data_IF_999091533569
#
_entry.id   IF_999091533569
#
_cell.length_a   1.000
_cell.length_b   1.000
_cell.length_c   1.000
_cell.angle_alpha   90.00
_cell.angle_beta   90.00
_cell.angle_gamma   90.00
#
_symmetry.space_group_name_H-M   'P 1'
#
loop_
_entity.id
_entity.type
_entity.pdbx_description
1 polymer ?
#
# COMPACT_ATOMS: atom_id res chain seq x y z
N UNK A 1 23.40 12.26 7.57
CA UNK A 1 22.71 11.45 7.25
C UNK A 1 24.40 10.12 7.39
N UNK A 2 24.06 9.02 7.99
CA UNK A 2 25.05 8.25 8.04
C UNK A 2 25.51 7.77 6.56
N UNK A 3 26.65 8.20 6.25
CA UNK A 3 27.60 7.39 5.10
C UNK A 3 27.80 6.16 5.28
N UNK A 4 27.82 5.18 4.30
CA UNK A 4 28.41 3.67 4.17
C UNK A 4 27.61 2.54 4.98
N UNK A 5 26.48 2.55 4.83
CA UNK A 5 25.88 1.51 5.46
C UNK A 5 26.50 0.37 4.76
N UNK A 6 26.61 -0.92 5.69
CA UNK A 6 27.46 -1.93 5.20
C UNK A 6 26.30 -2.75 4.05
N UNK A 7 27.01 -3.10 3.27
CA UNK A 7 26.27 -3.76 1.84
C UNK A 7 25.48 -5.35 2.19
N UNK A 8 24.88 -5.69 2.94
CA UNK A 8 24.65 -7.27 3.36
C UNK A 8 23.16 -7.02 2.89
N UNK A 9 22.54 -8.45 1.68
CA UNK A 9 21.52 -8.20 1.21
C UNK A 9 20.71 -9.00 2.21
N UNK A 10 19.48 -8.61 2.48
CA UNK A 10 18.88 -9.49 3.55
C UNK A 10 17.53 -10.00 2.52
N UNK A 11 17.68 -11.11 1.88
CA UNK A 11 16.03 -11.92 0.84
C UNK A 11 15.07 -11.48 1.87
N UNK A 12 13.50 -11.44 1.50
CA UNK A 12 12.44 -11.84 1.79
C UNK A 12 12.58 -13.28 2.71
N UNK A 13 11.99 -13.42 3.88
CA UNK A 13 11.52 -14.43 4.78
C UNK A 13 10.02 -15.40 3.50
N UNK A 14 10.09 -16.82 4.18
CA UNK A 14 8.59 -17.26 3.56
C UNK A 14 7.77 -16.52 4.52
N UNK A 15 7.74 -15.99 5.69
CA UNK A 15 6.82 -15.23 6.22
C UNK A 15 6.27 -14.10 5.61
N UNK A 16 7.34 -13.32 5.35
CA UNK A 16 7.14 -11.55 4.32
C UNK A 16 6.45 -12.18 3.17
N UNK A 17 6.51 -13.22 2.42
CA UNK A 17 6.19 -13.35 1.34
C UNK A 17 4.61 -13.96 1.57
N UNK A 18 4.51 -14.84 2.55
CA UNK A 18 3.08 -14.77 2.69
C UNK A 18 2.24 -13.64 2.98
N UNK A 19 2.79 -12.47 3.73
CA UNK A 19 2.26 -11.58 4.33
C UNK A 19 1.95 -10.65 2.59
N UNK A 20 2.87 -10.60 2.32
CA UNK A 20 2.70 -10.04 0.53
C UNK A 20 1.41 -10.17 -0.10
N UNK A 21 2.05 -11.82 -0.23
CA UNK A 21 0.62 -12.46 -1.23
C UNK A 21 -0.62 -11.90 -0.45
N UNK A 22 -1.02 -11.85 1.20
CA UNK A 22 -2.04 -12.21 1.71
C UNK A 22 -2.79 -10.45 1.38
N UNK A 23 -1.44 -9.76 1.27
CA UNK A 23 -1.90 -8.34 1.06
C UNK A 23 -2.83 -8.12 -0.35
N UNK A 24 -2.13 -8.44 -1.59
CA UNK A 24 -2.35 -8.59 -2.91
C UNK A 24 -3.88 -9.39 -3.07
N UNK A 25 -4.04 -10.51 -2.02
CA UNK A 25 -5.68 -11.10 -2.07
C UNK A 25 -6.46 -9.79 -1.96
N UNK A 26 -6.01 -8.90 -0.55
CA UNK A 26 -6.68 -8.04 0.04
C UNK A 26 -7.27 -6.73 -0.86
N UNK A 27 -5.85 -6.42 -1.47
CA UNK A 27 -6.14 -5.38 -2.99
C UNK A 27 -6.77 -6.19 -4.12
N UNK A 28 -6.87 -7.49 -4.49
CA UNK A 28 -8.00 -7.94 -5.61
C UNK A 28 -9.33 -7.97 -5.19
N UNK A 29 -9.51 -7.83 -3.53
CA UNK A 29 -10.77 -8.32 -3.04
C UNK A 29 -11.39 -6.97 -2.81
N UNK A 30 -10.88 -5.86 -2.76
CA UNK A 30 -10.90 -4.20 -2.94
C UNK A 30 -11.20 -4.14 -4.48
N UNK A 31 -10.73 -4.08 -4.80
CA UNK A 31 -11.09 -3.77 -6.75
C UNK A 31 -12.38 -4.91 -7.21
N UNK A 32 -12.40 -6.38 -6.78
CA UNK A 32 -13.36 -6.67 -6.76
C UNK A 32 -14.95 -6.17 -6.53
N UNK A 33 -14.76 -5.90 -4.93
CA UNK A 33 -15.74 -5.28 -4.31
C UNK A 33 -16.32 -4.36 -5.64
N UNK A 34 -15.58 -2.97 -5.50
CA UNK A 34 -16.20 -1.84 -6.26
C UNK A 34 -16.39 -2.54 -7.40
N UNK A 35 -16.51 -3.44 -8.11
CA UNK A 35 -16.32 -4.03 -9.62
C UNK A 35 -17.71 -4.12 -9.84
N UNK A 36 -17.93 -5.21 -8.62
CA UNK A 36 -19.14 -5.85 -8.50
C UNK A 36 -20.44 -4.92 -8.12
N UNK A 37 -20.44 -3.70 -7.84
CA UNK A 37 -21.59 -2.77 -7.37
C UNK A 37 -21.81 -1.44 -8.09
N UNK A 38 -20.08 -1.85 -8.85
CA UNK A 38 -20.42 -0.22 -10.19
C UNK A 38 -20.92 -0.01 -10.80
N UNK A 39 -22.05 -1.29 -11.36
CA UNK A 39 -23.25 -0.81 -12.31
C UNK A 39 -24.50 -0.97 -11.71
N UNK A 40 -24.69 -1.18 -10.13
CA UNK A 40 -25.93 -0.78 -9.68
C UNK A 40 -25.87 0.58 -9.22
N UNK A 41 -24.62 1.83 -9.22
CA UNK A 41 -24.72 3.00 -8.84
C UNK A 41 -25.49 4.09 -9.47
N UNK A 42 -26.21 4.60 -9.20
CA UNK A 42 -26.51 5.91 -9.79
C UNK A 42 -25.41 6.56 -10.59
N UNK A 43 -26.04 7.57 -11.54
CA UNK A 43 -24.77 8.27 -12.16
C UNK A 43 -23.92 9.26 -11.20
N UNK A 44 -24.81 9.95 -10.24
CA UNK A 44 -24.29 10.89 -8.90
C UNK A 44 -24.00 9.60 -7.81
N UNK A 45 -23.25 9.68 -6.88
CA UNK A 45 -23.26 9.51 -5.08
C UNK A 45 -22.97 9.95 -4.45
N UNK A 46 -22.97 9.82 -2.84
CA UNK A 46 -22.32 10.87 -2.27
C UNK A 46 -20.16 10.33 -2.02
N UNK A 47 -20.23 11.19 -1.91
CA UNK A 47 -18.93 11.16 -1.84
C UNK A 47 -18.11 12.23 -0.51
N UNK A 48 -18.97 12.99 0.01
CA UNK A 48 -18.63 13.53 1.05
C UNK A 48 -19.19 13.83 2.10
N UNK A 49 -19.55 13.47 3.53
CA UNK A 49 -20.08 13.63 4.63
C UNK A 49 -19.84 14.53 5.73
N UNK A 50 -20.71 15.30 6.20
CA UNK A 50 -20.55 15.84 7.52
C UNK A 50 -20.36 15.25 8.57
N UNK A 51 -20.05 16.21 9.94
CA UNK A 51 -20.17 15.61 10.99
C UNK A 51 -20.81 15.25 11.49
N UNK A 52 -22.18 15.35 11.10
CA UNK A 52 -23.73 14.29 11.59
C UNK A 52 -24.15 13.02 10.60
N UNK A 53 -22.77 13.25 9.66
CA UNK A 53 -23.03 11.28 8.77
C UNK A 53 -24.32 11.53 7.79
N UNK A 54 -24.91 13.10 7.37
CA UNK A 54 -25.10 13.50 6.46
C UNK A 54 -24.38 13.77 5.08
N UNK A 55 -24.84 12.93 3.91
CA UNK A 55 -23.85 13.33 2.64
C UNK A 55 -24.39 15.01 2.54
N UNK A 56 -23.20 15.69 2.40
CA UNK A 56 -23.15 16.96 1.97
C UNK A 56 -22.63 17.43 0.79
N UNK A 57 -22.38 16.51 0.23
CA UNK A 57 -21.01 16.26 -1.14
C UNK A 57 -21.62 15.11 -2.23
N UNK A 58 -21.91 15.63 -3.35
CA UNK A 58 -22.10 14.48 -4.56
C UNK A 58 -21.35 14.77 -5.49
N UNK A 59 -20.88 13.35 -6.14
CA UNK A 59 -19.99 13.40 -7.18
C UNK A 59 -20.03 12.03 -8.22
N UNK A 60 -19.71 12.42 -9.84
CA UNK A 60 -20.42 11.24 -10.42
C UNK A 60 -19.46 9.97 -9.53
N UNK A 61 -20.30 8.84 -9.92
CA UNK A 61 -19.84 7.32 -9.56
C UNK A 61 -18.50 6.61 -9.49
N UNK A 62 -17.93 7.48 -11.40
CA UNK A 62 -16.58 7.44 -11.45
C UNK A 62 -15.31 7.54 -10.74
N UNK A 63 -15.68 8.47 -9.65
CA UNK A 63 -14.96 8.53 -8.75
C UNK A 63 -14.31 7.53 -7.93
N UNK A 64 -15.66 6.47 -7.51
CA UNK A 64 -15.33 5.24 -6.96
C UNK A 64 -13.84 4.96 -6.80
N UNK A 65 -13.85 4.71 -8.31
CA UNK A 65 -12.04 3.93 -8.84
C UNK A 65 -11.13 4.38 -8.89
N UNK A 66 -11.01 5.69 -8.01
CA UNK A 66 -9.74 6.55 -7.22
C UNK A 66 -9.27 5.62 -6.18
N UNK A 67 -10.04 4.72 -5.23
CA UNK A 67 -9.38 4.37 -3.98
C UNK A 67 -8.94 3.09 -4.24
N UNK A 68 -9.69 2.22 -5.18
CA UNK A 68 -8.55 0.91 -5.68
C UNK A 68 -7.72 1.19 -6.37
N UNK A 69 -7.59 1.94 -7.26
CA UNK A 69 -6.41 2.19 -7.84
C UNK A 69 -5.16 2.31 -7.35
N UNK A 70 -5.49 3.59 -6.38
CA UNK A 70 -4.48 3.97 -5.80
C UNK A 70 -4.28 3.08 -4.55
N UNK A 71 -4.67 1.77 -4.35
CA UNK A 71 -4.75 0.91 -3.50
C UNK A 71 -3.35 -0.08 -4.14
N UNK A 72 -3.60 -0.53 -5.22
CA UNK A 72 -2.97 -0.89 -6.07
C UNK A 72 -1.73 -0.19 -6.26
N UNK A 73 -1.10 1.28 -6.71
CA UNK A 73 -0.01 1.43 -6.97
C UNK A 73 0.38 1.60 -5.97
N UNK A 74 -0.04 2.01 -4.56
CA UNK A 74 0.56 2.57 -3.16
C UNK A 74 1.00 0.28 -2.57
N UNK A 75 0.36 -0.29 -3.21
CA UNK A 75 0.41 -1.69 -2.24
C UNK A 75 1.77 -2.09 -3.31
N UNK A 76 1.87 -2.28 -4.50
CA UNK A 76 2.98 -2.41 -5.62
C UNK A 76 4.00 -1.96 -5.12
N UNK A 77 3.85 -0.58 -4.48
CA UNK A 77 4.96 0.53 -4.52
C UNK A 77 5.66 -0.06 -3.36
N UNK A 78 4.87 -0.40 -2.36
CA UNK A 78 5.63 -0.87 -0.95
C UNK A 78 5.94 -2.56 -1.34
N UNK A 79 5.53 -2.97 -2.16
CA UNK A 79 5.70 -4.56 -2.64
C UNK A 79 6.84 -4.30 -3.18
N UNK A 80 7.28 -3.22 -4.01
CA UNK A 80 8.87 -3.23 -4.77
C UNK A 80 9.85 -2.36 -3.65
N UNK A 81 9.63 -1.63 -2.32
CA UNK A 81 10.57 -1.88 -1.58
C UNK A 81 10.91 -2.86 -0.77
N UNK A 82 9.74 -3.58 -0.01
CA UNK A 82 10.32 -4.36 0.30
C UNK A 82 11.22 -5.71 -0.09
N UNK A 83 10.65 -5.66 -1.37
CA UNK A 83 11.52 -7.00 -2.18
C UNK A 83 12.66 -6.21 -2.72
N UNK A 84 13.05 -5.21 -3.30
CA UNK A 84 13.42 -5.40 -4.65
C UNK A 84 15.18 -3.65 -4.31
N UNK A 85 13.94 -2.76 -3.72
CA UNK A 85 15.34 -2.05 -3.05
C UNK A 85 15.95 -2.25 -1.95
N UNK A 86 16.94 -2.40 -2.26
CA UNK A 86 18.36 -2.71 -1.24
C UNK A 86 18.69 -2.08 0.01
N UNK A 87 18.83 -2.71 0.87
CA UNK A 87 18.79 -2.29 2.60
C UNK A 87 19.47 -0.93 2.65
N UNK A 88 20.62 -1.29 2.56
CA UNK A 88 21.45 -0.02 1.80
C UNK A 88 21.14 1.92 1.66
N UNK A 89 20.20 1.50 0.86
CA UNK A 89 19.31 2.66 0.36
C UNK A 89 18.41 3.21 1.28
N UNK A 90 18.10 2.43 2.31
CA UNK A 90 16.83 3.47 2.86
C UNK A 90 17.88 4.22 3.90
N UNK A 91 16.80 5.27 4.46
CA UNK A 91 17.44 5.84 5.70
C UNK A 91 16.70 5.57 6.96
N UNK A 92 17.81 4.56 8.09
CA UNK A 92 17.72 4.15 9.39
C UNK A 92 18.13 5.66 10.12
N UNK A 93 16.77 5.71 11.16
CA UNK A 93 17.35 6.83 12.94
C UNK A 93 18.40 5.97 13.23
N UNK A 94 19.41 4.45 13.04
CA UNK A 94 20.17 4.47 14.08
C UNK A 94 21.13 3.86 12.90
N UNK A 95 22.73 4.35 13.70
CA UNK A 95 23.82 4.08 12.56
C UNK A 95 23.64 2.23 12.35
N UNK A 96 24.09 2.26 11.07
CA UNK A 96 23.82 0.44 10.49
C UNK A 96 25.40 0.06 10.64
N UNK A 97 25.60 -1.56 11.26
CA UNK A 97 26.58 -2.18 10.85
C UNK A 97 26.35 -3.37 10.71
N UNK A 98 27.39 -3.91 10.92
CA UNK A 98 26.82 -5.71 10.44
C UNK A 98 26.56 -6.49 11.81
N UNK A 99 26.57 -5.95 13.12
CA UNK A 99 25.63 -6.31 14.02
C UNK A 99 24.39 -6.54 14.00
N UNK A 100 23.61 -4.94 13.61
CA UNK A 100 22.39 -4.51 13.62
C UNK A 100 21.83 -4.65 12.12
N UNK A 101 22.82 -4.98 11.15
CA UNK A 101 22.23 -4.54 10.04
C UNK A 101 20.72 -5.94 9.92
N UNK A 102 21.44 -7.19 10.16
CA UNK A 102 20.28 -8.06 10.43
C UNK A 102 19.03 -8.18 10.87
N UNK A 103 18.91 -7.14 11.29
CA UNK A 103 17.65 -7.12 12.41
C UNK A 103 17.36 -6.43 12.18
N UNK A 104 17.29 -4.97 11.16
CA UNK A 104 16.74 -3.70 10.95
C UNK A 104 16.01 -4.20 9.74
#
# INVERSE_FOLDING_TARGET
>A
MFNNHPKIDIRPTAKDRRLINFGWILVALNLLLVFSFYFELPETIAIHFNLKGEADGYGSKNIIWILPILNIVLYYGMTVIATKVKPWNFNYPTKVNEKNAPKL
#
